data_IF_383203652093
#
_entry.id   IF_383203652093
#
_cell.length_a   1.000
_cell.length_b   1.000
_cell.length_c   1.000
_cell.angle_alpha   90.00
_cell.angle_beta   90.00
_cell.angle_gamma   90.00
#
_symmetry.space_group_name_H-M   'P 1'
#
loop_
_entity.id
_entity.type
_entity.pdbx_description
1 polymer ?
#
# COMPACT_ATOMS: atom_id res chain seq x y z
N UNK A 1 1.87 30.70 12.97
CA UNK A 1 0.65 29.32 13.03
C UNK A 1 0.58 28.24 11.88
N UNK A 2 0.87 27.36 12.27
CA UNK A 2 1.10 26.18 11.07
C UNK A 2 -0.27 25.74 10.67
N UNK A 3 -0.71 26.03 9.38
CA UNK A 3 -2.19 25.87 9.44
C UNK A 3 -2.10 23.94 8.65
N UNK A 4 -2.56 23.08 10.07
CA UNK A 4 -3.07 21.93 9.78
C UNK A 4 -4.12 21.47 8.88
N UNK A 5 -3.60 21.64 7.36
CA UNK A 5 -4.38 21.36 6.43
C UNK A 5 -4.81 20.23 7.03
N UNK A 6 -6.47 20.20 7.22
CA UNK A 6 -7.61 19.06 7.55
C UNK A 6 -7.13 18.35 6.03
N UNK A 7 -6.52 16.97 6.32
CA UNK A 7 -6.29 15.76 5.08
C UNK A 7 -7.39 15.40 5.47
N UNK A 8 -8.18 15.94 4.01
CA UNK A 8 -9.76 14.95 2.84
C UNK A 8 -8.79 14.11 2.59
N UNK A 9 -8.81 12.97 2.75
CA UNK A 9 -8.21 11.64 2.52
C UNK A 9 -9.18 11.38 0.82
N UNK A 10 -8.42 11.61 0.24
CA UNK A 10 -8.98 11.67 -1.60
C UNK A 10 -7.97 10.77 -2.27
N UNK A 11 -7.62 9.15 -1.66
CA UNK A 11 -6.45 8.56 -2.64
C UNK A 11 -7.20 7.82 -3.38
N UNK A 12 -6.02 7.24 -4.78
CA UNK A 12 -6.70 6.06 -5.69
C UNK A 12 -5.27 5.34 -6.20
N UNK A 13 -5.29 4.35 -6.85
CA UNK A 13 -4.65 3.97 -7.49
C UNK A 13 -4.76 3.74 -8.90
N UNK A 14 -3.64 3.18 -9.56
CA UNK A 14 -3.76 2.80 -10.92
C UNK A 14 -2.22 1.70 -11.41
N UNK A 15 -1.83 1.51 -11.98
CA UNK A 15 -0.98 0.20 -12.50
C UNK A 15 0.44 1.55 -12.85
N UNK A 16 1.57 0.70 -12.59
CA UNK A 16 2.47 1.00 -12.62
C UNK A 16 3.05 1.26 -14.34
N UNK A 17 3.25 2.31 -14.69
CA UNK A 17 4.31 2.30 -16.62
C UNK A 17 4.99 1.68 -16.17
N UNK A 18 6.08 1.87 -15.36
CA UNK A 18 7.70 1.63 -15.50
C UNK A 18 8.19 0.24 -15.07
N UNK A 19 6.82 -0.41 -14.38
CA UNK A 19 7.71 -1.76 -13.23
C UNK A 19 6.03 -2.66 -13.42
N UNK A 20 6.46 -3.85 -13.33
CA UNK A 20 5.58 -4.53 -14.00
C UNK A 20 4.76 -5.06 -12.27
N UNK A 21 4.00 -5.58 -12.08
CA UNK A 21 3.33 -6.19 -10.50
C UNK A 21 3.76 -4.86 -10.17
N UNK A 22 3.48 -3.64 -9.94
CA UNK A 22 3.62 -2.44 -9.35
C UNK A 22 2.43 -1.53 -9.60
N UNK A 23 1.63 -0.89 -8.53
CA UNK A 23 0.77 0.25 -8.77
C UNK A 23 0.89 1.28 -8.18
N UNK A 24 0.97 2.43 -8.86
CA UNK A 24 1.07 3.89 -8.06
C UNK A 24 -0.03 3.77 -7.17
N UNK A 25 0.38 4.37 -6.13
CA UNK A 25 -0.86 5.15 -4.92
C UNK A 25 -0.93 6.54 -5.48
N UNK A 26 -2.15 7.25 -5.75
CA UNK A 26 -1.91 8.46 -6.01
C UNK A 26 -3.07 9.18 -4.92
N UNK A 27 -2.66 10.54 -4.97
CA UNK A 27 -3.76 11.47 -4.13
C UNK A 27 -4.27 12.38 -5.25
N UNK A 28 -5.54 12.79 -5.14
CA UNK A 28 -6.14 13.53 -5.94
C UNK A 28 -6.61 15.00 -5.36
N UNK A 29 -5.69 15.87 -5.93
CA UNK A 29 -5.78 17.83 -5.57
C UNK A 29 -7.44 18.09 -5.53
N UNK A 30 -7.64 19.05 -4.73
CA UNK A 30 -8.79 19.91 -5.01
C UNK A 30 -8.85 20.19 -5.88
N UNK A 31 -8.03 20.36 -6.90
CA UNK A 31 -8.05 20.68 -8.30
C UNK A 31 -8.26 19.80 -9.41
N UNK A 32 -9.23 18.71 -8.96
CA UNK A 32 -8.45 17.11 -9.46
C UNK A 32 -7.51 16.48 -10.11
N UNK A 33 -6.03 17.33 -10.15
CA UNK A 33 -4.98 16.50 -10.32
C UNK A 33 -4.84 15.03 -9.15
N UNK A 34 -4.11 14.41 -9.80
CA UNK A 34 -3.71 13.22 -9.80
C UNK A 34 -2.59 12.98 -9.19
N UNK A 35 -1.60 12.99 -8.52
CA UNK A 35 -0.37 13.25 -8.27
C UNK A 35 0.36 12.16 -7.24
N UNK A 36 1.14 10.90 -8.29
CA UNK A 36 1.83 9.78 -7.46
C UNK A 36 2.33 10.26 -6.14
N UNK A 37 1.96 9.47 -5.06
CA UNK A 37 2.72 9.75 -3.58
C UNK A 37 3.39 8.13 -3.32
N UNK A 38 3.15 6.78 -3.95
CA UNK A 38 3.90 5.98 -3.38
C UNK A 38 3.36 5.21 -4.24
N UNK A 39 3.94 3.94 -3.80
CA UNK A 39 3.72 2.67 -4.68
C UNK A 39 3.68 1.63 -3.73
N UNK A 40 2.95 0.45 -4.27
CA UNK A 40 2.62 -0.60 -4.32
C UNK A 40 3.04 -1.79 -5.17
N UNK A 41 4.52 -2.70 -4.65
CA UNK A 41 5.08 -3.59 -5.56
C UNK A 41 5.12 -4.90 -5.22
N UNK A 42 4.55 -5.60 -5.70
CA UNK A 42 4.51 -7.55 -5.56
C UNK A 42 5.54 -7.92 -5.84
N UNK A 43 6.70 -8.71 -4.74
CA UNK A 43 7.19 -9.46 -4.78
C UNK A 43 7.41 -10.87 -4.63
N UNK A 44 6.15 -11.39 -4.75
CA UNK A 44 5.77 -13.05 -4.99
C UNK A 44 5.28 -13.27 -6.14
N UNK A 45 6.17 -13.63 -7.18
CA UNK A 45 5.37 -13.54 -9.03
C UNK A 45 4.66 -15.08 -8.93
N UNK A 46 4.68 -15.71 -7.76
CA UNK A 46 3.30 -16.81 -7.86
C UNK A 46 1.83 -16.07 -7.22
N UNK A 47 1.92 -14.97 -6.59
CA UNK A 47 0.77 -14.33 -6.43
C UNK A 47 -0.33 -13.99 -7.72
N UNK A 48 -1.08 -14.05 -7.45
CA UNK A 48 -1.90 -13.61 -8.57
C UNK A 48 -2.32 -12.47 -8.58
N UNK A 49 -1.91 -11.24 -9.53
CA UNK A 49 -2.09 -10.12 -9.96
C UNK A 49 -3.50 -9.26 -9.39
N UNK A 50 -4.63 -10.25 -9.63
CA UNK A 50 -6.16 -9.54 -8.85
C UNK A 50 -6.09 -9.48 -7.48
N UNK A 51 -5.44 -10.69 -6.66
CA UNK A 51 -5.30 -10.65 -5.63
C UNK A 51 -4.98 -9.14 -5.25
N UNK A 52 -3.47 -9.03 -5.62
CA UNK A 52 -3.09 -7.73 -5.22
C UNK A 52 -3.00 -6.64 -5.38
N UNK A 53 -4.30 -6.36 -6.60
CA UNK A 53 -4.66 -5.39 -6.90
C UNK A 53 -6.02 -5.12 -5.74
N UNK A 54 -6.72 -6.25 -5.48
CA UNK A 54 -7.98 -6.19 -3.91
C UNK A 54 -7.36 -5.68 -2.95
N UNK A 55 -5.76 -6.28 -2.71
CA UNK A 55 -5.09 -5.93 -1.47
C UNK A 55 -4.60 -4.07 -1.46
N UNK A 56 -4.80 -3.76 -2.92
CA UNK A 56 -4.17 -2.37 -3.20
C UNK A 56 -5.62 -1.83 -2.71
N UNK A 57 -7.02 -1.67 -3.09
CA UNK A 57 -7.99 -1.50 -2.89
C UNK A 57 -8.26 -1.38 -1.62
N UNK A 58 -8.27 -2.24 -0.88
CA UNK A 58 -8.27 -2.29 0.75
C UNK A 58 -7.47 -1.07 1.15
N UNK A 59 -6.25 -1.56 0.64
CA UNK A 59 -5.12 -0.24 1.28
C UNK A 59 -5.90 1.34 1.05
N UNK A 60 -6.16 1.77 -0.44
CA UNK A 60 -6.17 2.81 -0.68
C UNK A 60 -8.00 2.70 0.27
N UNK A 61 -8.85 2.34 0.96
CA UNK A 61 -10.20 2.55 1.63
C UNK A 61 -9.71 2.69 2.86
N UNK A 62 -8.67 2.02 3.10
CA UNK A 62 -8.27 2.43 4.54
C UNK A 62 -7.68 3.88 4.68
N UNK A 63 -6.10 4.19 3.62
CA UNK A 63 -5.97 5.50 3.26
C UNK A 63 -7.21 6.81 3.56
N UNK A 64 -8.32 6.17 2.59
CA UNK A 64 -9.57 6.93 2.45
C UNK A 64 -10.67 6.56 4.02
N UNK A 65 -9.92 5.96 5.10
CA UNK A 65 -11.07 6.13 6.43
C UNK A 65 -12.11 5.55 6.02
N UNK A 66 -12.08 4.39 4.67
CA UNK A 66 -13.13 3.19 5.36
C UNK A 66 -12.61 2.06 6.27
N UNK A 67 -13.90 1.23 6.68
CA UNK A 67 -13.78 0.31 7.75
C UNK A 67 -14.13 -0.77 7.29
N UNK A 68 -14.97 -0.84 6.57
CA UNK A 68 -15.89 -2.25 5.82
C UNK A 68 -14.83 -2.06 4.45
N UNK A 69 -13.58 -3.34 4.57
CA UNK A 69 -13.11 -3.28 3.61
C UNK A 69 -13.32 -4.59 3.14
N UNK A 70 -13.01 -4.89 1.73
CA UNK A 70 -13.11 -5.89 1.19
C UNK A 70 -12.42 -7.64 1.81
N UNK A 71 -13.70 -8.43 1.61
CA UNK A 71 -12.74 -10.08 2.26
C UNK A 71 -12.09 -10.33 1.56
N UNK A 72 -11.07 -11.07 1.94
CA UNK A 72 -10.08 -11.67 1.14
C UNK A 72 -9.69 -12.98 1.88
N UNK A 73 -10.46 -13.55 2.94
CA UNK A 73 -10.27 -14.23 3.92
C UNK A 73 -9.56 -15.73 3.09
N UNK A 74 -10.56 -16.16 2.37
CA UNK A 74 -10.20 -17.47 1.79
C UNK A 74 -9.19 -17.53 0.32
N UNK A 75 -8.93 -16.21 -0.10
CA UNK A 75 -7.69 -16.26 -0.52
C UNK A 75 -5.85 -15.86 -0.27
N UNK A 76 -6.71 -15.13 0.94
CA UNK A 76 -4.83 -14.81 1.47
C UNK A 76 -4.87 -16.52 2.39
N UNK A 77 -4.86 -17.08 2.40
CA UNK A 77 -4.81 -17.97 3.21
C UNK A 77 -3.86 -17.94 4.29
N UNK A 78 -3.54 -17.11 4.99
CA UNK A 78 -2.32 -16.42 5.64
C UNK A 78 -2.99 -15.43 6.16
N UNK A 79 -1.97 -15.25 7.45
CA UNK A 79 -2.02 -14.40 8.08
C UNK A 79 -1.23 -12.70 7.68
N UNK A 80 -1.44 -12.03 7.27
CA UNK A 80 -0.56 -10.73 6.45
C UNK A 80 -0.02 -10.39 7.55
N UNK A 81 1.37 -10.25 7.64
CA UNK A 81 1.75 -9.34 8.55
C UNK A 81 2.67 -8.46 7.92
N UNK A 82 3.19 -7.43 8.68
CA UNK A 82 3.98 -6.74 8.20
C UNK A 82 5.26 -5.89 8.83
N UNK A 83 5.91 -5.25 8.17
CA UNK A 83 7.01 -4.82 8.84
C UNK A 83 7.52 -3.32 8.22
N UNK A 84 6.98 -1.94 9.03
CA UNK A 84 7.74 -0.70 8.79
C UNK A 84 8.89 -0.48 8.75
N UNK A 85 9.20 -0.13 7.94
CA UNK A 85 10.91 0.39 8.36
C UNK A 85 11.61 1.48 8.44
N UNK A 86 11.99 1.48 10.02
CA UNK A 86 13.05 2.85 9.97
C UNK A 86 13.09 3.72 9.16
N UNK A 87 12.17 5.19 9.41
CA UNK A 87 12.40 6.42 8.50
C UNK A 87 13.75 6.27 8.67
N UNK A 88 15.02 6.63 7.83
CA UNK A 88 16.19 7.87 7.65
C UNK A 88 15.63 9.13 8.17
N UNK A 89 16.31 9.74 8.53
CA UNK A 89 16.13 11.46 8.35
C UNK A 89 16.32 11.93 7.70
N UNK A 90 17.25 11.32 6.41
CA UNK A 90 16.97 12.45 5.05
C UNK A 90 15.97 11.39 4.31
N UNK A 91 15.57 10.56 4.28
CA UNK A 91 14.18 9.62 3.47
C UNK A 91 12.91 10.27 3.70
N UNK A 92 11.89 11.06 3.45
CA UNK A 92 10.27 11.31 3.67
C UNK A 92 9.83 9.92 3.41
N UNK A 93 10.39 9.08 3.14
CA UNK A 93 9.75 7.83 2.74
C UNK A 93 9.42 6.78 3.60
N UNK A 94 8.24 6.31 3.71
CA UNK A 94 8.08 5.59 4.67
C UNK A 94 7.83 3.98 3.84
N UNK A 95 8.71 2.94 3.71
CA UNK A 95 8.21 1.99 3.48
C UNK A 95 8.10 0.92 4.47
N UNK A 96 6.93 -0.10 4.17
CA UNK A 96 6.13 -0.99 4.61
C UNK A 96 6.23 -2.68 4.04
N UNK A 97 7.07 -3.53 4.61
CA UNK A 97 7.20 -4.90 4.21
C UNK A 97 6.23 -5.95 4.14
N UNK A 98 5.27 -6.30 3.82
CA UNK A 98 4.26 -7.53 4.02
C UNK A 98 4.99 -8.82 3.51
N UNK A 99 4.29 -9.48 4.94
CA UNK A 99 4.65 -10.92 4.42
C UNK A 99 3.60 -11.89 4.52
N UNK A 100 3.82 -13.15 4.06
CA UNK A 100 2.92 -14.17 4.04
C UNK A 100 3.42 -14.78 4.77
N UNK A 101 2.54 -16.20 5.64
CA UNK A 101 3.30 -16.93 6.46
C UNK A 101 2.38 -18.29 5.59
N UNK A 102 3.28 -19.04 5.67
CA UNK A 102 2.32 -20.67 5.12
C UNK A 102 2.00 -21.47 5.35
N UNK A 103 2.58 -21.51 7.11
CA UNK A 103 2.44 -21.95 8.35
C UNK A 103 3.14 -23.24 8.18
N UNK A 104 4.08 -23.60 7.53
CA UNK A 104 5.49 -24.13 7.84
C UNK A 104 6.67 -23.49 7.21
N UNK A 105 7.25 -22.43 8.14
CA UNK A 105 8.41 -21.80 8.00
C UNK A 105 8.79 -20.90 7.55
N UNK A 106 9.88 -19.97 7.10
CA UNK A 106 10.21 -18.93 7.26
C UNK A 106 8.69 -18.29 6.30
N UNK A 107 8.98 -16.90 7.06
CA UNK A 107 7.71 -15.43 6.58
C UNK A 107 8.44 -15.33 4.88
N UNK A 108 8.00 -15.19 4.00
CA UNK A 108 8.58 -14.29 2.90
C UNK A 108 8.01 -13.28 2.35
N UNK A 109 9.14 -12.68 2.35
CA UNK A 109 8.41 -10.94 1.80
C UNK A 109 7.48 -11.31 0.69
N UNK A 110 5.99 -10.57 0.41
CA UNK A 110 5.22 -10.63 -0.42
C UNK A 110 5.33 -9.57 -1.46
N UNK A 111 5.21 -8.04 -0.47
CA UNK A 111 5.25 -6.75 -1.34
C UNK A 111 5.96 -5.91 -0.76
N UNK A 112 6.10 -4.70 -1.24
CA UNK A 112 6.77 -3.16 -0.37
C UNK A 112 5.21 -2.36 -0.83
N UNK A 113 4.81 -1.58 0.33
CA UNK A 113 4.60 -0.40 0.18
C UNK A 113 5.66 1.13 0.04
N UNK A 114 5.44 1.81 -0.50
CA UNK A 114 6.22 3.39 -0.26
C UNK A 114 5.33 4.25 -0.51
N UNK A 115 5.74 4.90 0.85
CA UNK A 115 4.41 6.15 0.73
C UNK A 115 5.62 7.37 1.63
N UNK A 116 5.00 8.87 0.72
CA UNK A 116 5.73 10.33 1.12
C UNK A 116 4.47 10.50 2.13
N UNK A 117 5.33 11.14 3.59
CA UNK A 117 4.17 11.75 4.53
C UNK A 117 3.21 10.85 5.19
N UNK A 118 3.38 9.57 5.58
CA UNK A 118 2.89 8.86 6.36
C UNK A 118 3.42 8.85 7.26
N UNK A 119 2.77 9.62 8.43
CA UNK A 119 2.77 8.94 10.16
C UNK A 119 2.06 7.83 10.00
N UNK A 120 2.89 6.93 10.53
CA UNK A 120 2.34 5.44 11.05
C UNK A 120 1.51 5.64 12.44
#
# INVERSE_FOLDING_TARGET
MTKTQDFQANFTYRPNPLLARSFLICRKGQNGEVTPVGDYTVLDDNEDLHLSERKVINLVMRLNGEKDLVALGEQTRSRMLFHVKPRPEDDPRTEVVFYTQSGQGVSRENAILTMEGFNG
#
